data_IF_118238633297
#
_entry.id   IF_118238633297
#
_cell.length_a   1.000
_cell.length_b   1.000
_cell.length_c   1.000
_cell.angle_alpha   90.00
_cell.angle_beta   90.00
_cell.angle_gamma   90.00
#
_symmetry.space_group_name_H-M   'P 1'
#
loop_
_entity.id
_entity.type
_entity.pdbx_description
1 polymer ?
#
# COMPACT_ATOMS: atom_id res chain seq x y z
N UNK A 1 -4.05 16.23 -7.45
CA UNK A 1 -3.32 14.25 -7.08
C UNK A 1 -4.48 13.82 -8.13
N UNK A 2 -3.57 13.32 -9.12
CA UNK A 2 -4.85 12.60 -10.04
C UNK A 2 -5.65 11.40 -9.94
N UNK A 3 -5.70 10.89 -8.29
CA UNK A 3 -6.77 10.36 -8.08
C UNK A 3 -8.23 11.15 -7.51
N UNK A 4 -7.83 11.96 -7.25
CA UNK A 4 -8.70 13.70 -6.19
C UNK A 4 -9.38 13.39 -7.58
N UNK A 5 -8.83 13.67 -8.44
CA UNK A 5 -9.15 14.70 -9.95
C UNK A 5 -10.17 13.16 -10.44
N UNK A 6 -10.00 12.40 -10.51
CA UNK A 6 -10.76 11.26 -10.72
C UNK A 6 -12.00 11.07 -9.77
N UNK A 7 -11.47 11.23 -8.26
CA UNK A 7 -13.09 11.08 -7.44
C UNK A 7 -13.89 12.47 -7.83
N UNK A 8 -13.46 13.18 -8.07
CA UNK A 8 -14.31 14.37 -8.81
C UNK A 8 -15.31 13.67 -9.63
N UNK A 9 -15.12 13.55 -10.55
CA UNK A 9 -15.54 12.89 -11.83
C UNK A 9 -15.65 13.30 -12.88
N UNK A 10 -15.11 14.41 -13.11
CA UNK A 10 -14.12 15.32 -14.40
C UNK A 10 -13.96 14.31 -15.00
N UNK A 11 -13.11 13.40 -15.05
CA UNK A 11 -12.29 12.44 -15.94
C UNK A 11 -12.18 11.37 -15.64
N UNK A 12 -12.58 10.55 -16.77
CA UNK A 12 -12.38 8.94 -16.73
C UNK A 12 -11.09 8.57 -17.13
N UNK A 13 -10.38 7.47 -16.30
CA UNK A 13 -9.44 6.53 -16.24
C UNK A 13 -8.03 7.29 -17.83
N UNK A 14 -9.17 7.00 -18.99
CA UNK A 14 -8.32 7.29 -20.34
C UNK A 14 -8.26 8.82 -20.32
N UNK A 15 -8.86 9.61 -20.14
CA UNK A 15 -8.83 10.83 -20.12
C UNK A 15 -7.72 11.69 -19.25
N UNK A 16 -7.69 10.92 -17.94
CA UNK A 16 -6.74 11.12 -16.97
C UNK A 16 -5.59 11.16 -17.15
N UNK A 17 -5.16 9.73 -17.76
CA UNK A 17 -4.01 9.50 -18.68
C UNK A 17 -3.24 10.05 -19.52
N UNK A 18 -3.95 10.71 -20.58
CA UNK A 18 -3.46 11.54 -21.58
C UNK A 18 -3.29 13.03 -21.20
N UNK A 19 -4.12 13.39 -20.29
CA UNK A 19 -3.80 14.86 -19.68
C UNK A 19 -2.59 14.39 -18.67
N UNK A 20 -2.34 13.34 -17.83
CA UNK A 20 -1.08 13.11 -17.13
C UNK A 20 0.22 12.72 -17.85
N UNK A 21 -0.02 12.92 -19.44
CA UNK A 21 0.79 12.03 -20.36
C UNK A 21 1.31 10.52 -20.02
N UNK A 22 0.45 9.96 -19.18
CA UNK A 22 0.62 8.33 -18.29
C UNK A 22 0.34 7.42 -19.48
N UNK A 23 1.29 7.00 -20.34
CA UNK A 23 1.08 5.50 -21.30
C UNK A 23 0.02 4.58 -20.87
N UNK A 24 -0.31 4.28 -19.79
CA UNK A 24 -1.02 3.24 -19.65
C UNK A 24 -2.23 4.00 -18.59
N UNK A 25 -3.52 3.44 -18.29
CA UNK A 25 -4.18 3.49 -17.21
C UNK A 25 -4.10 2.61 -15.51
N UNK A 26 -3.00 1.27 -15.90
CA UNK A 26 -2.92 0.92 -14.78
C UNK A 26 -2.49 1.37 -13.80
N UNK A 27 -1.67 2.40 -13.88
CA UNK A 27 -1.00 3.48 -12.41
C UNK A 27 -2.47 3.49 -11.92
N UNK A 28 -2.89 4.53 -12.83
CA UNK A 28 -4.25 5.27 -12.12
C UNK A 28 -4.88 4.49 -11.52
N UNK A 29 -5.33 3.25 -11.96
CA UNK A 29 -6.27 2.53 -11.34
C UNK A 29 -5.57 1.81 -10.17
N UNK A 30 -4.39 1.62 -10.63
CA UNK A 30 -3.58 1.09 -8.87
C UNK A 30 -4.01 1.98 -7.55
N UNK A 31 -3.21 3.53 -8.41
CA UNK A 31 -3.34 4.80 -7.23
C UNK A 31 -5.05 4.85 -6.44
N UNK A 32 -6.20 4.41 -7.35
CA UNK A 32 -7.57 4.87 -6.87
C UNK A 32 -8.03 3.68 -6.21
N UNK A 33 -7.71 2.28 -6.53
CA UNK A 33 -7.32 1.16 -5.44
C UNK A 33 -6.78 1.20 -4.13
N UNK A 34 -6.05 2.27 -3.58
CA UNK A 34 -4.86 1.56 -3.11
C UNK A 34 -5.81 3.14 -1.99
N UNK A 35 -5.76 4.02 -2.57
CA UNK A 35 -6.80 5.23 -1.75
C UNK A 35 -8.28 5.06 -1.58
N UNK A 36 -8.96 4.03 -1.76
CA UNK A 36 -10.16 3.29 -1.94
C UNK A 36 -10.03 2.77 -0.17
N UNK A 37 -8.69 1.61 -0.21
CA UNK A 37 -8.42 0.79 0.65
C UNK A 37 -7.74 1.48 2.09
N UNK A 38 -7.06 2.66 1.55
CA UNK A 38 -6.16 3.06 2.48
C UNK A 38 -6.22 4.60 2.72
N UNK A 39 -7.06 5.46 2.07
CA UNK A 39 -7.20 6.53 2.29
C UNK A 39 -6.08 7.45 1.42
N UNK A 40 -5.95 8.63 1.90
CA UNK A 40 -4.55 9.55 1.76
C UNK A 40 -3.43 8.96 1.43
N UNK A 41 -3.33 7.65 2.53
CA UNK A 41 -2.50 7.07 2.70
C UNK A 41 -1.66 6.14 2.33
N UNK A 42 -2.50 5.53 1.15
CA UNK A 42 -2.53 4.18 0.07
C UNK A 42 -1.95 4.88 -1.27
N UNK A 43 -1.73 6.15 -1.58
CA UNK A 43 -1.43 7.27 -2.72
C UNK A 43 -0.01 7.82 -2.30
N UNK A 44 0.11 7.90 -1.27
CA UNK A 44 1.11 8.63 -0.61
C UNK A 44 2.80 7.97 -0.83
N UNK A 45 3.47 8.56 -1.35
CA UNK A 45 5.07 8.13 -1.48
C UNK A 45 4.90 7.92 -0.22
N UNK A 46 5.75 6.64 1.12
CA UNK A 46 6.12 6.65 2.21
C UNK A 46 7.44 7.59 2.32
N UNK A 47 7.57 8.26 2.98
CA UNK A 47 8.61 9.29 2.91
C UNK A 47 10.02 8.73 3.37
N UNK A 48 9.69 7.58 4.13
CA UNK A 48 10.99 6.69 4.48
C UNK A 48 10.05 5.31 5.15
N UNK A 49 11.20 3.69 4.92
CA UNK A 49 10.38 2.73 4.91
C UNK A 49 10.32 3.07 6.57
N UNK A 50 8.98 2.10 6.79
CA UNK A 50 8.56 2.31 7.89
C UNK A 50 9.49 1.64 9.12
N UNK A 51 9.94 2.47 9.82
CA UNK A 51 10.54 1.91 11.19
C UNK A 51 9.95 1.37 12.17
N UNK A 52 9.64 0.07 12.53
CA UNK A 52 8.99 -0.51 13.30
C UNK A 52 9.79 -0.61 14.85
N UNK A 53 8.78 -0.20 16.07
CA UNK A 53 9.45 -0.08 17.25
C UNK A 53 10.25 -2.19 17.63
N UNK A 54 11.15 -2.26 18.54
CA UNK A 54 11.61 -3.61 18.93
C UNK A 54 10.20 -4.33 19.80
N UNK A 55 9.84 -3.56 19.96
CA UNK A 55 8.31 -4.11 20.99
C UNK A 55 7.88 -4.70 19.78
N UNK A 56 7.34 -3.84 18.33
CA UNK A 56 6.51 -4.54 18.21
C UNK A 56 6.83 -5.47 16.62
N UNK A 57 8.45 -5.79 16.81
CA UNK A 57 9.39 -6.77 16.31
C UNK A 57 9.45 -8.02 17.41
N UNK A 58 9.22 -7.96 18.28
CA UNK A 58 8.95 -9.34 19.09
C UNK A 58 7.73 -9.77 19.15
N UNK A 59 6.46 -8.58 19.16
CA UNK A 59 5.26 -9.06 18.84
C UNK A 59 5.01 -10.17 17.75
N UNK A 60 5.49 -9.34 16.41
CA UNK A 60 5.85 -10.34 15.43
C UNK A 60 6.20 -11.88 15.26
N UNK A 61 7.25 -11.39 15.98
CA UNK A 61 7.90 -12.92 16.19
C UNK A 61 7.31 -14.18 16.82
N UNK A 62 7.04 -13.18 18.38
CA UNK A 62 5.76 -13.93 19.22
C UNK A 62 5.16 -14.95 18.20
N UNK A 63 3.96 -14.14 17.56
CA UNK A 63 2.80 -14.46 16.68
C UNK A 63 3.42 -15.64 16.08
N UNK A 64 4.26 -15.47 14.84
CA UNK A 64 4.76 -16.51 14.39
C UNK A 64 5.48 -18.18 14.98
N UNK A 65 5.59 -17.36 15.85
CA UNK A 65 6.31 -18.86 16.48
C UNK A 65 4.77 -19.51 17.47
N UNK A 66 4.23 -18.82 17.95
CA UNK A 66 3.12 -19.68 18.68
C UNK A 66 1.68 -20.38 17.32
N UNK A 67 1.81 -19.20 16.38
CA UNK A 67 0.44 -19.96 15.36
C UNK A 67 1.54 -20.73 14.35
N UNK A 68 2.40 -21.16 14.08
CA UNK A 68 3.99 -21.41 13.12
C UNK A 68 3.41 -20.80 11.83
N UNK A 69 2.78 -19.50 11.78
CA UNK A 69 2.72 -19.01 10.15
C UNK A 69 4.02 -18.55 9.26
N UNK A 70 3.76 -18.93 8.12
CA UNK A 70 4.76 -18.59 7.51
C UNK A 70 5.07 -17.30 7.51
N UNK A 71 6.07 -16.89 6.70
CA UNK A 71 6.60 -15.24 6.39
C UNK A 71 5.51 -14.24 5.73
N UNK A 72 4.60 -15.41 4.91
CA UNK A 72 3.90 -14.21 4.00
C UNK A 72 2.59 -14.33 4.67
N UNK A 73 2.41 -15.26 5.82
CA UNK A 73 0.86 -15.35 6.42
C UNK A 73 1.18 -14.45 7.62
N UNK A 74 2.00 -14.20 8.45
CA UNK A 74 2.64 -13.34 9.51
C UNK A 74 2.93 -11.97 8.56
N UNK A 75 3.29 -11.65 7.54
CA UNK A 75 2.84 -10.10 6.83
C UNK A 75 1.74 -9.81 6.53
N UNK A 76 0.97 -10.61 6.25
CA UNK A 76 -0.82 -10.71 5.86
C UNK A 76 -1.27 -10.30 7.08
N UNK A 77 -1.41 -10.77 8.15
CA UNK A 77 -1.79 -10.91 9.47
C UNK A 77 -1.17 -9.40 10.23
N UNK A 78 -0.01 -8.65 9.94
CA UNK A 78 0.07 -7.33 10.69
C UNK A 78 0.47 -6.63 9.49
N UNK A 79 -0.22 -6.53 7.92
CA UNK A 79 -0.06 -5.29 7.41
C UNK A 79 0.97 -5.31 6.71
N UNK A 80 1.68 -5.94 6.70
CA UNK A 80 3.76 -5.74 6.81
C UNK A 80 3.67 -5.74 5.05
N UNK A 81 3.95 -4.58 4.61
CA UNK A 81 3.83 -4.22 2.90
C UNK A 81 5.71 -5.00 2.48
N UNK A 82 6.03 -5.23 3.68
CA UNK A 82 7.83 -5.82 3.03
C UNK A 82 8.18 -7.21 4.11
N UNK A 83 7.98 -8.67 3.88
CA UNK A 83 8.20 -9.46 4.52
C UNK A 83 9.85 -9.68 5.19
N UNK A 84 10.49 -8.63 4.41
CA UNK A 84 12.22 -8.83 4.04
C UNK A 84 12.47 -8.08 5.75
N UNK A 85 11.54 -7.58 6.44
CA UNK A 85 12.01 -6.87 7.54
C UNK A 85 11.66 -7.65 8.58
N UNK A 86 11.02 -9.14 8.94
CA UNK A 86 10.91 -9.88 9.48
C UNK A 86 12.69 -10.60 9.93
N UNK A 87 13.45 -9.90 9.90
CA UNK A 87 14.85 -10.61 10.50
C UNK A 87 14.97 -10.16 11.42
#
# INVERSE_FOLDING_TARGET
MIVKEYMQGELGYRLLAKKYLIPSVTPIKRWVRAYQHYGVKGVQKPRSKPVYSVQFKLHVLHFRNQTGASLQETATAFDLHDPSLIS
#
